data_IF_563889178905
#
_entry.id   IF_563889178905
#
_cell.length_a   1.000
_cell.length_b   1.000
_cell.length_c   1.000
_cell.angle_alpha   90.00
_cell.angle_beta   90.00
_cell.angle_gamma   90.00
#
_symmetry.space_group_name_H-M   'P 1'
#
loop_
_entity.id
_entity.type
_entity.pdbx_description
1 polymer ?
#
# COMPACT_ATOMS: atom_id res chain seq x y z
N UNK A 1 -2.35 20.02 -7.33
CA UNK A 1 -1.66 18.53 -7.27
C UNK A 1 -2.06 17.66 -7.69
N UNK A 2 -1.01 16.98 -8.63
CA UNK A 2 -1.49 15.91 -9.19
C UNK A 2 -1.77 14.82 -8.44
N UNK A 3 -2.97 13.66 -8.64
CA UNK A 3 -3.19 12.82 -8.06
C UNK A 3 -2.38 11.30 -8.82
N UNK A 4 -1.60 10.96 -7.32
CA UNK A 4 -0.98 9.94 -8.04
C UNK A 4 -1.44 8.43 -7.71
N UNK A 5 -0.86 7.07 -8.49
CA UNK A 5 -1.86 5.90 -7.93
C UNK A 5 0.37 5.27 -7.25
N UNK A 6 0.06 4.92 -6.28
CA UNK A 6 1.06 4.82 -5.34
C UNK A 6 0.83 3.20 -5.01
N UNK A 7 2.21 1.76 -5.34
CA UNK A 7 2.20 1.24 -4.95
C UNK A 7 3.07 0.76 -3.96
N UNK A 8 2.82 0.09 -3.04
CA UNK A 8 3.77 -0.17 -1.50
C UNK A 8 3.56 -1.64 -1.88
N UNK A 9 5.12 -1.92 -1.75
CA UNK A 9 5.24 -3.25 -1.67
C UNK A 9 5.69 -3.59 0.01
N UNK A 10 5.04 -4.45 0.60
CA UNK A 10 5.04 -4.18 2.04
C UNK A 10 4.89 -5.77 2.87
N UNK A 11 4.99 -5.67 4.08
CA UNK A 11 4.70 -7.28 4.41
C UNK A 11 3.48 -7.62 5.03
N UNK A 12 2.51 -9.15 4.70
CA UNK A 12 1.05 -8.84 5.67
C UNK A 12 0.93 -8.06 6.30
N UNK A 13 -0.52 -7.25 6.15
CA UNK A 13 -0.90 -6.26 7.28
C UNK A 13 -1.04 -7.41 8.34
N UNK A 14 -1.25 -8.45 8.35
CA UNK A 14 -1.67 -9.28 9.41
C UNK A 14 -0.85 -9.26 10.37
N UNK A 15 0.44 -8.80 10.48
CA UNK A 15 1.73 -9.14 10.72
C UNK A 15 2.33 -8.09 11.13
N UNK A 16 1.65 -6.93 10.86
CA UNK A 16 2.52 -5.59 10.96
C UNK A 16 2.16 -4.95 12.62
N UNK A 17 3.54 -4.53 12.98
CA UNK A 17 3.10 -3.73 14.41
C UNK A 17 2.28 -2.27 13.86
N UNK A 18 1.19 -1.91 13.94
CA UNK A 18 0.66 -0.85 13.00
C UNK A 18 0.70 0.08 13.52
N UNK A 19 1.28 0.46 14.90
CA UNK A 19 2.07 1.62 15.69
C UNK A 19 3.02 1.91 15.36
N UNK A 20 4.23 1.22 14.57
CA UNK A 20 5.47 1.77 14.26
C UNK A 20 6.09 1.26 13.31
N UNK A 21 5.03 1.11 12.18
CA UNK A 21 5.30 0.90 10.53
C UNK A 21 5.40 2.36 10.17
N UNK A 22 6.79 2.66 9.40
CA UNK A 22 6.91 3.83 8.89
C UNK A 22 6.17 3.47 7.76
N UNK A 23 6.11 2.61 6.57
CA UNK A 23 4.99 2.00 5.76
C UNK A 23 3.86 2.51 5.64
N UNK A 24 3.42 2.46 6.73
CA UNK A 24 1.53 2.36 6.91
C UNK A 24 1.79 4.73 7.38
N UNK A 25 2.63 5.29 8.27
CA UNK A 25 2.43 6.45 7.80
C UNK A 25 2.84 7.05 6.89
N UNK A 26 3.84 6.70 5.88
CA UNK A 26 4.13 7.30 4.54
C UNK A 26 2.82 7.29 3.61
N UNK A 27 2.38 5.92 3.64
CA UNK A 27 0.60 5.50 3.10
C UNK A 27 -0.33 6.77 3.26
N UNK A 28 -0.28 6.76 4.62
CA UNK A 28 -1.57 8.28 5.25
C UNK A 28 -1.01 9.53 4.79
N UNK A 29 0.00 9.89 5.02
CA UNK A 29 0.59 10.90 4.65
C UNK A 29 0.22 10.99 3.16
N UNK A 30 0.86 10.17 2.10
CA UNK A 30 0.17 9.97 0.84
C UNK A 30 -1.19 10.12 0.64
N UNK A 31 -2.11 9.47 1.20
CA UNK A 31 -3.64 9.62 0.69
C UNK A 31 -4.46 10.69 1.99
N UNK A 32 -3.20 11.86 2.32
CA UNK A 32 -4.23 13.08 3.00
C UNK A 32 -3.75 13.80 2.02
N UNK A 33 -2.68 13.57 1.36
CA UNK A 33 -2.25 14.77 -0.12
C UNK A 33 -3.53 13.91 -1.52
N UNK A 34 -3.82 13.53 -1.20
CA UNK A 34 -5.17 12.78 -2.32
C UNK A 34 -4.64 12.05 -3.19
N UNK A 35 -3.38 11.45 -2.79
CA UNK A 35 -3.19 9.88 -3.81
C UNK A 35 -3.84 8.87 -3.12
N UNK A 36 -3.81 8.02 -4.49
CA UNK A 36 -4.49 6.33 -3.87
C UNK A 36 -3.78 5.27 -3.92
N UNK A 37 -4.03 4.76 -3.12
CA UNK A 37 -2.29 3.57 -2.33
C UNK A 37 -3.36 2.48 -2.58
N UNK A 38 -2.08 1.62 -2.60
CA UNK A 38 -1.86 0.02 -3.04
C UNK A 38 -1.35 -0.62 -2.37
N UNK A 39 -1.31 -1.64 -1.98
CA UNK A 39 -0.50 -2.50 -1.42
C UNK A 39 -0.39 -3.80 -2.05
N UNK A 40 0.83 -4.55 -1.84
CA UNK A 40 1.18 -5.82 -2.30
C UNK A 40 2.03 -6.60 -1.51
N UNK A 41 2.59 -7.87 -1.20
CA UNK A 41 3.23 -8.69 -1.09
C UNK A 41 4.16 -8.79 -1.84
N UNK A 42 5.27 -9.53 -1.58
CA UNK A 42 6.53 -9.71 -2.91
C UNK A 42 5.95 -11.13 -3.27
N UNK A 43 5.45 -12.19 -2.75
CA UNK A 43 4.53 -12.90 -3.81
C UNK A 43 3.44 -13.12 -4.71
N UNK A 44 3.56 -11.53 -4.52
CA UNK A 44 2.13 -10.67 -5.56
C UNK A 44 2.40 -10.15 -7.01
N UNK A 45 3.81 -10.63 -7.03
CA UNK A 45 4.36 -10.19 -7.88
C UNK A 45 4.65 -11.49 -9.41
N UNK A 46 4.17 -11.41 -10.45
CA UNK A 46 4.32 -11.84 -11.76
C UNK A 46 5.01 -11.04 -12.64
N UNK A 47 6.28 -11.97 -13.22
CA UNK A 47 6.81 -11.65 -14.03
C UNK A 47 6.64 -12.27 -15.64
N UNK A 48 5.92 -11.51 -16.38
CA UNK A 48 5.58 -12.53 -17.95
C UNK A 48 5.75 -11.50 -18.95
N UNK A 49 6.87 -12.26 -20.07
CA UNK A 49 7.52 -11.23 -21.29
C UNK A 49 8.13 -10.23 -20.49
N UNK A 50 9.41 -10.44 -19.79
CA UNK A 50 10.52 -9.58 -18.87
C UNK A 50 9.31 -8.20 -19.31
N UNK A 51 8.21 -8.31 -18.36
CA UNK A 51 7.47 -7.11 -17.89
C UNK A 51 6.80 -7.68 -16.32
N UNK A 52 7.09 -6.96 -15.71
CA UNK A 52 6.64 -7.17 -13.96
C UNK A 52 4.87 -6.79 -13.53
N UNK A 53 4.31 -7.38 -13.26
CA UNK A 53 3.24 -6.98 -12.72
C UNK A 53 3.42 -7.08 -11.19
N UNK A 54 1.89 -7.48 -10.59
CA UNK A 54 1.51 -6.92 -9.47
C UNK A 54 0.34 -7.15 -8.70
N UNK A 55 -0.49 -8.09 -8.60
CA UNK A 55 -1.61 -8.18 -8.10
C UNK A 55 -2.00 -7.40 -6.75
N UNK A 56 -2.51 -6.06 -7.01
CA UNK A 56 -2.66 -4.93 -5.42
C UNK A 56 -3.63 -5.14 -4.86
N UNK A 57 -3.89 -4.58 -3.56
CA UNK A 57 -5.10 -4.56 -3.16
C UNK A 57 -5.02 -2.87 -2.85
N UNK A 58 -6.44 -2.23 -2.80
CA UNK A 58 -6.59 -0.50 -2.68
C UNK A 58 -6.52 -0.39 -0.83
N UNK A 59 -6.32 0.47 -0.71
CA UNK A 59 -5.80 0.67 0.91
C UNK A 59 -6.43 2.05 1.49
N UNK A 60 -6.85 1.96 2.36
CA UNK A 60 -7.88 3.29 2.64
C UNK A 60 -7.64 3.59 4.36
N UNK A 61 -6.86 4.20 4.34
CA UNK A 61 -6.45 4.19 6.10
C UNK A 61 -7.50 5.72 6.47
N UNK A 62 -8.22 5.09 7.54
CA UNK A 62 -9.21 5.85 8.15
C UNK A 62 -9.01 6.90 9.42
N UNK A 63 -8.61 5.87 10.01
CA UNK A 63 -8.36 6.01 11.59
C UNK A 63 -6.38 5.77 12.10
N UNK A 64 -5.59 5.95 12.68
CA UNK A 64 -5.37 5.31 13.58
C UNK A 64 -5.32 3.79 13.82
N UNK A 65 -4.92 2.41 13.29
CA UNK A 65 -5.59 1.64 12.99
C UNK A 65 -6.42 0.68 12.53
N UNK A 66 -7.64 1.43 11.76
CA UNK A 66 -8.74 1.12 10.50
C UNK A 66 -8.33 1.39 9.51
N UNK A 67 -8.47 0.17 9.12
CA UNK A 67 -7.90 -0.47 7.34
C UNK A 67 -9.21 -1.08 6.67
N UNK A 68 -9.52 -0.04 5.42
CA UNK A 68 -10.62 -0.88 4.54
C UNK A 68 -9.28 -1.09 3.13
N UNK A 69 -9.85 -2.45 2.73
CA UNK A 69 -9.69 -2.89 1.35
C UNK A 69 -10.34 -3.42 0.72
#
# INVERSE_FOLDING_TARGET
>A
MIKLRIAIQMDPLNKLHHESDSSLILAKEAQNRGHKIFIYEPKDLTLIDNQLFANVSSLKIEKKNKYTF
#
